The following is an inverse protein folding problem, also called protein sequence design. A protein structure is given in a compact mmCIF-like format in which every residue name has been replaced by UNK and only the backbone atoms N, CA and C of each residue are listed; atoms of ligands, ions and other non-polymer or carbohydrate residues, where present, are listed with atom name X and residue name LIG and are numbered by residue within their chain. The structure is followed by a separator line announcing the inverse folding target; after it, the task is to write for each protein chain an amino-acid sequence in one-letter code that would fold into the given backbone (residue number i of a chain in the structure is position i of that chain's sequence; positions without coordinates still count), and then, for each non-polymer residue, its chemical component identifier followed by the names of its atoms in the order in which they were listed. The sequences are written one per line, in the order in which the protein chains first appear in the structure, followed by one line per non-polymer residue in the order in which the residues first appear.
data_IF_161158686598
#
_entry.id   IF_161158686598
#
_cell.length_a   1.000
_cell.length_b   1.000
_cell.length_c   1.000
_cell.angle_alpha   90.00
_cell.angle_beta   90.00
_cell.angle_gamma   90.00
#
_symmetry.space_group_name_H-M   'P 1'
#
loop_
_entity.id
_entity.type
_entity.pdbx_description
1 polymer ?
#
# COMPACT_ATOMS: atom_id res chain seq x y z
N UNK A 1 -8.30 16.92 -13.31
CA UNK A 1 -8.58 17.58 -11.90
C UNK A 1 -7.80 17.81 -11.12
N UNK A 2 -7.44 19.06 -10.22
CA UNK A 2 -6.46 19.58 -9.35
C UNK A 2 -6.66 18.88 -7.67
N UNK A 3 -5.85 18.22 -7.32
CA UNK A 3 -6.01 17.84 -5.84
C UNK A 3 -5.67 18.60 -4.97
N UNK A 4 -6.08 19.41 -4.02
CA UNK A 4 -5.43 20.42 -3.03
C UNK A 4 -4.50 19.67 -2.54
N UNK A 5 -4.66 18.16 -1.69
CA UNK A 5 -4.05 16.99 -0.85
C UNK A 5 -3.61 16.11 -2.07
N UNK A 6 -2.36 15.37 -2.05
CA UNK A 6 -2.28 14.39 -2.54
C UNK A 6 -2.18 13.09 -2.07
N UNK A 7 -2.18 13.06 -0.71
CA UNK A 7 -2.32 12.36 0.58
C UNK A 7 -2.72 13.12 1.89
N UNK A 8 -3.09 12.56 2.89
CA UNK A 8 -3.63 12.78 4.40
C UNK A 8 -2.86 11.93 4.85
N UNK A 9 -2.33 12.03 6.39
CA UNK A 9 -1.82 11.54 7.31
C UNK A 9 -1.87 11.58 8.30
N UNK A 10 -1.65 10.20 8.94
CA UNK A 10 -2.04 10.13 10.29
C UNK A 10 -1.11 9.32 11.85
N UNK A 11 -0.20 10.09 12.11
CA UNK A 11 0.43 9.89 13.33
C UNK A 11 0.38 8.79 14.12
N UNK A 12 0.44 7.50 14.48
CA UNK A 12 0.07 6.81 15.34
C UNK A 12 -1.40 6.56 15.32
N UNK A 13 -1.94 6.06 14.20
CA UNK A 13 -3.71 6.41 13.92
C UNK A 13 -3.76 4.82 14.39
N UNK A 14 -2.89 3.72 14.59
CA UNK A 14 -3.10 2.12 15.25
C UNK A 14 -2.84 2.39 16.49
N UNK A 15 -2.75 1.96 17.83
CA UNK A 15 -1.96 1.29 18.58
C UNK A 15 -0.65 0.46 18.03
N UNK A 16 0.25 0.49 19.16
CA UNK A 16 1.50 -0.31 18.80
C UNK A 16 1.27 -1.39 19.00
N UNK A 17 0.36 -1.80 20.17
CA UNK A 17 0.32 -2.96 20.57
C UNK A 17 -0.23 -3.85 19.49
N UNK A 18 -1.52 -3.00 19.07
CA UNK A 18 -2.82 -3.46 17.44
C UNK A 18 -1.13 -3.86 16.76
N UNK A 19 -0.42 -3.03 15.94
CA UNK A 19 0.43 -3.26 15.24
C UNK A 19 1.48 -4.97 15.74
N UNK A 20 1.79 -5.33 16.43
CA UNK A 20 2.59 -6.43 16.82
C UNK A 20 1.64 -7.45 16.62
N UNK A 21 0.44 -7.30 17.29
CA UNK A 21 -1.06 -8.23 17.73
C UNK A 21 -0.89 -8.54 15.33
N UNK A 22 -1.16 -7.68 14.83
CA UNK A 22 -1.37 -7.94 13.28
C UNK A 22 -0.55 -8.68 12.74
N UNK A 23 1.15 -8.11 12.61
CA UNK A 23 2.24 -8.76 12.43
C UNK A 23 2.59 -10.26 12.71
N UNK A 24 1.82 -10.67 14.45
CA UNK A 24 2.38 -11.81 15.09
C UNK A 24 1.31 -12.69 14.09
N UNK A 25 -0.35 -12.41 13.82
CA UNK A 25 -1.34 -12.73 13.50
C UNK A 25 -1.01 -12.87 12.19
N UNK A 26 -0.86 -11.86 11.21
CA UNK A 26 -0.03 -12.44 9.90
C UNK A 26 1.09 -13.26 9.28
N UNK A 27 1.93 -13.42 10.51
CA UNK A 27 2.74 -14.49 10.53
C UNK A 27 2.40 -15.82 10.68
N UNK A 28 1.38 -16.31 11.72
CA UNK A 28 0.83 -17.32 11.54
C UNK A 28 -0.48 -17.72 10.78
N UNK A 29 -0.29 -17.45 9.94
CA UNK A 29 -1.53 -17.65 8.91
C UNK A 29 -0.26 -18.85 7.92
N UNK A 30 0.83 -18.89 8.15
CA UNK A 30 2.08 -19.72 7.33
C UNK A 30 1.27 -19.56 5.99
N UNK A 31 0.95 -18.49 5.45
CA UNK A 31 0.18 -18.26 3.90
C UNK A 31 0.97 -17.11 2.91
N UNK A 32 2.58 -17.06 3.29
CA UNK A 32 2.93 -15.96 2.15
C UNK A 32 3.63 -16.39 1.27
N UNK A 33 3.04 -15.52 0.34
CA UNK A 33 3.28 -15.40 -1.13
C UNK A 33 4.20 -14.60 -1.50
N UNK A 34 5.41 -14.95 -3.02
CA UNK A 34 5.55 -14.01 -3.36
C UNK A 34 4.85 -12.73 -4.19
N UNK A 35 4.97 -11.55 -4.30
CA UNK A 35 4.02 -10.32 -4.38
C UNK A 35 3.88 -10.13 -5.95
N UNK A 36 2.89 -10.30 -6.67
CA UNK A 36 2.40 -10.09 -8.48
C UNK A 36 2.67 -9.03 -8.39
N UNK A 37 2.80 -8.63 -9.96
CA UNK A 37 2.54 -7.50 -10.12
C UNK A 37 1.42 -7.30 -11.69
N UNK A 38 0.56 -6.95 -11.83
CA UNK A 38 -0.78 -6.77 -12.79
C UNK A 38 0.28 -6.27 -14.71
N UNK A 39 0.39 -6.65 -15.20
CA UNK A 39 1.34 -5.88 -16.65
C UNK A 39 2.70 -6.49 -16.54
N UNK A 40 3.04 -7.61 -16.01
CA UNK A 40 4.15 -8.53 -16.26
C UNK A 40 3.70 -9.48 -17.34
N UNK A 41 3.98 -9.28 -18.53
CA UNK A 41 3.61 -10.24 -19.66
C UNK A 41 3.26 -11.65 -19.51
N UNK A 42 2.15 -12.42 -19.81
CA UNK A 42 1.80 -13.90 -19.40
C UNK A 42 1.67 -14.12 -18.13
N UNK A 43 1.46 -13.16 -17.05
CA UNK A 43 1.01 -13.17 -15.26
C UNK A 43 -0.46 -12.37 -15.99
N UNK A 44 -1.70 -13.31 -15.76
CA UNK A 44 -2.78 -12.48 -15.78
C UNK A 44 -3.52 -12.98 -14.37
N UNK A 45 -3.37 -13.75 -13.67
CA UNK A 45 -4.02 -13.96 -12.09
C UNK A 45 -2.53 -14.11 -10.85
N UNK A 46 -2.77 -13.46 -10.04
CA UNK A 46 -2.52 -13.58 -8.24
C UNK A 46 -2.13 -15.15 -8.12
N UNK A 47 -2.85 -16.55 -8.67
CA UNK A 47 -2.52 -17.71 -8.27
C UNK A 47 -1.68 -18.51 -9.56
N UNK A 48 -1.23 -17.98 -10.28
CA UNK A 48 -0.32 -18.51 -11.01
C UNK A 48 1.05 -19.17 -10.48
N UNK A 49 1.50 -20.14 -10.80
CA UNK A 49 2.85 -20.40 -10.69
C UNK A 49 3.67 -19.95 -11.69
N UNK A 50 4.37 -18.63 -11.31
CA UNK A 50 5.17 -17.91 -11.76
C UNK A 50 6.97 -18.52 -12.23
N UNK A 51 7.32 -18.85 -13.80
CA UNK A 51 8.27 -19.66 -13.98
C UNK A 51 9.58 -18.31 -13.83
N UNK A 52 10.38 -19.03 -13.92
CA UNK A 52 11.92 -18.19 -12.92
C UNK A 52 12.17 -16.89 -13.61
N UNK A 53 11.84 -16.55 -15.18
CA UNK A 53 11.68 -15.85 -16.02
C UNK A 53 10.83 -14.44 -15.35
N UNK A 54 9.63 -14.93 -15.63
CA UNK A 54 8.79 -13.87 -15.08
C UNK A 54 8.41 -13.09 -13.47
N UNK A 55 9.84 -14.20 -12.30
CA UNK A 55 9.82 -13.91 -11.16
C UNK A 55 10.85 -12.88 -11.36
N UNK A 56 11.97 -13.25 -12.20
CA UNK A 56 13.15 -11.90 -12.35
C UNK A 56 12.66 -10.41 -12.51
N UNK A 57 11.44 -10.77 -14.13
CA UNK A 57 10.34 -9.38 -14.32
C UNK A 57 9.69 -8.52 -13.28
N UNK A 58 9.09 -9.25 -12.66
CA UNK A 58 8.31 -9.39 -11.51
C UNK A 58 9.23 -8.51 -10.23
N UNK A 59 10.60 -8.66 -9.74
CA UNK A 59 11.12 -8.66 -9.21
C UNK A 59 12.06 -7.06 -9.68
N UNK A 60 12.18 -7.00 -10.82
CA UNK A 60 12.67 -5.32 -11.09
C UNK A 60 11.61 -4.93 -10.98
N UNK A 61 10.13 -4.93 -10.87
CA UNK A 61 9.16 -3.47 -10.51
C UNK A 61 8.91 -3.78 -9.07
N UNK A 62 8.30 -5.19 -8.92
CA UNK A 62 8.33 -5.30 -7.14
C UNK A 62 8.99 -6.74 -7.15
N UNK A 63 10.09 -6.49 -6.01
CA UNK A 63 10.09 -7.46 -4.86
C UNK A 63 9.85 -7.20 -3.54
N UNK A 64 8.41 -8.17 -2.82
CA UNK A 64 8.09 -8.10 -1.87
C UNK A 64 7.34 -9.48 -1.45
N UNK A 65 7.21 -9.65 -0.32
CA UNK A 65 6.35 -11.28 -0.04
C UNK A 65 5.38 -10.37 0.85
N UNK A 66 3.61 -10.91 0.78
CA UNK A 66 2.73 -10.67 1.23
C UNK A 66 1.79 -11.76 1.89
N UNK A 67 0.98 -11.57 2.95
CA UNK A 67 0.05 -12.33 3.07
C UNK A 67 -1.30 -11.47 3.35
N UNK A 68 -2.45 -12.14 2.70
CA UNK A 68 -4.11 -11.47 2.09
C UNK A 68 -4.66 -11.93 3.48
N UNK A 69 -5.50 -10.60 4.13
CA UNK A 69 -5.80 -10.62 5.17
C UNK A 69 -7.84 -9.91 5.06
N UNK A 70 -8.38 -10.65 6.14
CA UNK A 70 -9.92 -10.38 5.74
C UNK A 70 -10.44 -9.91 6.99
N UNK A 71 -10.12 -9.99 7.94
CA UNK A 71 -10.68 -9.95 9.59
C UNK A 71 -10.95 -8.71 9.80
N UNK A 72 -12.25 -8.70 10.04
CA UNK A 72 -13.54 -7.87 10.16
C UNK A 72 -12.24 -6.61 11.53
N UNK A 73 -11.97 -7.39 12.74
CA UNK A 73 -10.96 -6.39 13.40
C UNK A 73 -10.03 -5.60 13.33
N UNK A 74 -9.51 -5.91 12.04
CA UNK A 74 -8.10 -5.03 11.74
C UNK A 74 -9.36 -3.66 10.51
N UNK A 75 -10.09 -3.85 9.77
CA UNK A 75 -10.65 -4.01 8.70
C UNK A 75 -11.72 -2.22 9.01
N UNK A 76 -12.16 -3.02 10.87
CA UNK A 76 -13.15 -1.72 11.59
C UNK A 76 -12.18 -0.84 12.25
N UNK A 77 -11.22 -0.98 12.17
CA UNK A 77 -9.73 -0.03 13.04
C UNK A 77 -9.35 0.95 11.93
N UNK A 78 -9.33 0.50 10.66
CA UNK A 78 -9.26 1.31 9.40
C UNK A 78 -9.44 2.17 8.88
N UNK A 79 -10.59 1.91 8.51
CA UNK A 79 -11.88 2.23 7.57
C UNK A 79 -12.22 3.75 8.16
N UNK A 80 -12.11 4.33 9.63
CA UNK A 80 -13.04 5.47 9.91
C UNK A 80 -11.60 6.63 9.75
N UNK A 81 -10.41 5.95 9.73
CA UNK A 81 -9.62 7.12 9.37
C UNK A 81 -9.56 7.11 8.00
N UNK A 82 -9.13 6.24 6.88
CA UNK A 82 -9.50 6.25 5.67
C UNK A 82 -11.18 7.10 5.36
N UNK A 83 -11.85 7.18 5.79
CA UNK A 83 -13.10 7.91 5.58
C UNK A 83 -12.73 9.71 6.29
N UNK A 84 -12.36 9.49 7.12
CA UNK A 84 -12.22 11.12 8.05
C UNK A 84 -10.89 11.70 6.31
N UNK A 85 -9.58 10.56 6.22
CA UNK A 85 -9.01 11.53 4.80
C UNK A 85 -9.70 11.79 4.11
N UNK A 86 -10.42 11.06 3.46
CA UNK A 86 -11.76 11.25 2.27
C UNK A 86 -12.39 12.55 2.22
N UNK A 87 -12.92 12.99 3.78
CA UNK A 87 -13.47 14.15 3.61
C UNK A 87 -12.30 15.55 3.97
N UNK A 88 -11.43 15.24 5.26
CA UNK A 88 -10.70 16.45 5.42
C UNK A 88 -10.05 16.80 3.81
N UNK A 89 -9.27 15.83 3.42
CA UNK A 89 -8.72 16.35 2.22
C UNK A 89 -9.41 17.09 0.99
N UNK A 90 -10.44 16.68 1.10
CA UNK A 90 -11.85 17.40 -0.09
C UNK A 90 -11.31 16.22 -1.27
N UNK A 91 -11.37 14.87 -1.02
CA UNK A 91 -11.54 13.94 -2.30
C UNK A 91 -12.96 13.41 -2.47
N UNK A 92 -13.38 13.31 -1.16
CA UNK A 92 -15.20 13.00 -1.09
C UNK A 92 -15.69 12.24 -2.32
N UNK A 93 -14.63 10.89 -2.46
CA UNK A 93 -14.85 9.78 -3.20
C UNK A 93 -16.02 8.78 -2.86
N UNK A 94 -16.77 8.49 -3.43
CA UNK A 94 -17.73 7.32 -2.75
C UNK A 94 -17.06 6.05 -3.00
N UNK A 95 -17.24 4.97 -2.28
CA UNK A 95 -17.00 3.85 -2.23
C UNK A 95 -17.60 2.77 -1.68
N UNK A 96 -17.93 1.55 -1.48
CA UNK A 96 -18.48 0.49 -0.78
C UNK A 96 -17.54 -0.62 -0.47
N UNK A 97 -16.50 -0.92 -1.36
CA UNK A 97 -16.12 -2.68 -0.30
C UNK A 97 -14.65 -1.78 -0.43
N UNK A 98 -14.32 -2.96 0.40
CA UNK A 98 -12.78 -3.12 1.13
C UNK A 98 -12.22 -4.51 0.62
N UNK A 99 -10.98 -4.08 -0.03
CA UNK A 99 -10.68 -5.21 -0.79
C UNK A 99 -10.01 -6.11 0.29
N UNK A 100 -9.58 -7.34 -0.08
CA UNK A 100 -8.41 -7.96 1.20
C UNK A 100 -7.64 -7.14 1.24
N UNK A 101 -6.81 -6.94 2.58
CA UNK A 101 -5.84 -6.15 3.46
C UNK A 101 -5.00 -7.14 2.79
N UNK A 102 -4.12 -6.19 2.38
CA UNK A 102 -1.99 -6.91 2.12
C UNK A 102 -1.31 -6.47 2.90
N UNK A 103 -1.24 -7.47 3.72
CA UNK A 103 0.25 -7.39 4.87
C UNK A 103 1.41 -7.46 3.72
N UNK A 104 2.07 -6.72 3.95
CA UNK A 104 3.56 -6.73 3.03
C UNK A 104 4.74 -6.44 3.94
N UNK A 105 5.56 -7.59 3.20
CA UNK A 105 6.95 -7.97 4.02
C UNK A 105 7.82 -7.30 2.63
N UNK A 106 8.90 -6.71 3.54
CA UNK A 106 9.97 -6.17 3.01
C UNK A 106 11.05 -6.38 3.57
N UNK A 107 12.17 -7.20 3.34
CA UNK A 107 13.31 -7.56 3.78
C UNK A 107 14.32 -7.11 2.51
N UNK A 108 15.77 -7.49 3.10
CA UNK A 108 16.61 -6.40 2.33
C UNK A 108 16.63 -6.36 0.44
N UNK A 109 16.74 -5.08 0.20
CA UNK A 109 16.65 -5.16 -1.40
C UNK A 109 15.57 -4.95 -1.75
N UNK A 110 14.27 -5.19 -1.11
CA UNK A 110 13.19 -5.50 -1.11
C UNK A 110 12.56 -4.26 -1.84
N UNK A 111 11.87 -3.97 -2.34
CA UNK A 111 10.84 -2.61 -2.99
C UNK A 111 9.96 -2.74 -3.60
N UNK A 112 9.26 -1.60 -3.84
CA UNK A 112 7.65 -1.70 -5.04
C UNK A 112 8.18 -0.43 -5.74
N UNK A 113 8.18 -0.56 -6.74
CA UNK A 113 8.77 0.98 -7.90
C UNK A 113 7.66 1.64 -8.46
N UNK A 114 7.52 2.71 -9.16
CA UNK A 114 6.89 3.64 -9.59
C UNK A 114 5.70 2.86 -9.62
N UNK A 115 4.66 3.19 -9.10
CA UNK A 115 2.80 2.73 -9.77
C UNK A 115 1.61 3.58 -9.31
N UNK A 116 0.78 3.29 -9.87
CA UNK A 116 -0.36 3.65 -9.05
C UNK A 116 -1.36 2.23 -8.87
N UNK A 117 -2.05 2.29 -7.77
CA UNK A 117 -3.04 1.00 -7.25
C UNK A 117 -4.69 0.95 -8.14
N UNK A 118 -4.41 1.97 -8.60
CA UNK A 118 -5.81 2.21 -9.67
C UNK A 118 -5.41 1.78 -10.98
N UNK A 119 -6.13 0.82 -11.58
CA UNK A 119 -6.06 0.60 -12.47
C UNK A 119 -7.39 1.09 -13.62
N UNK A 120 -6.85 1.36 -15.13
CA UNK A 120 -7.83 1.86 -16.49
C UNK A 120 -8.78 0.92 -16.37
N UNK A 121 -8.88 -0.24 -16.10
CA UNK A 121 -10.13 -1.24 -16.49
C UNK A 121 -10.79 -1.10 -15.11
N UNK A 122 -11.85 -1.19 -15.22
CA UNK A 122 -12.96 -1.87 -13.88
C UNK A 122 -12.81 -3.49 -13.85
N UNK A 123 -13.02 -3.85 -13.00
CA UNK A 123 -12.86 -5.01 -12.34
C UNK A 123 -14.30 -5.94 -12.81
N UNK A 124 -14.74 -6.99 -12.39
CA UNK A 124 -15.83 -7.62 -12.49
C UNK A 124 -16.87 -7.58 -12.30
N UNK A 125 -16.72 -6.43 -11.15
CA UNK A 125 -18.03 -5.73 -10.69
C UNK A 125 -18.17 -4.31 -10.91
N UNK A 126 -17.53 -3.93 -12.04
CA UNK A 126 -17.49 -3.11 -12.81
C UNK A 126 -17.19 -1.66 -11.72
N UNK A 127 -15.60 -1.86 -10.27
CA UNK A 127 -15.44 -1.31 -9.80
C UNK A 127 -14.04 -0.87 -9.80
N UNK A 128 -13.45 0.21 -9.86
CA UNK A 128 -11.97 0.40 -9.44
C UNK A 128 -11.27 1.08 -8.11
N UNK A 129 -10.33 0.98 -8.02
CA UNK A 129 -9.77 1.42 -6.22
C UNK A 129 -9.66 2.80 -6.57
N UNK A 130 -10.21 3.07 -5.38
CA UNK A 130 -11.07 5.13 -5.33
C UNK A 130 -9.42 5.38 -4.42
N UNK A 131 -9.52 4.97 -3.02
CA UNK A 131 -8.30 5.68 -2.25
C UNK A 131 -7.90 4.21 -1.74
N UNK A 132 -6.17 4.44 -1.19
CA UNK A 132 -5.55 3.57 -0.82
C UNK A 132 -5.14 3.91 0.30
N UNK A 133 -4.94 3.13 1.11
CA UNK A 133 -3.64 3.54 2.73
C UNK A 133 -2.89 2.82 2.80
N UNK A 134 -1.92 3.26 3.42
CA UNK A 134 -0.14 2.53 3.56
C UNK A 134 0.25 2.72 4.92
N UNK A 135 -0.02 1.16 6.10
CA UNK A 135 -0.06 1.75 7.22
C UNK A 135 1.52 1.23 7.14
N UNK A 136 2.49 1.86 8.33
CA UNK A 136 3.44 1.24 8.95
C UNK A 136 3.30 0.11 10.48
N UNK A 137 3.63 -0.95 10.64
CA UNK A 137 3.21 -1.95 11.24
C UNK A 137 4.97 -1.54 12.93
N UNK A 138 6.07 -1.51 11.89
CA UNK A 138 7.02 -1.65 12.95
C UNK A 138 7.98 -0.47 12.89
N UNK A 139 8.63 -0.27 14.16
CA UNK A 139 9.52 0.84 14.65
C UNK A 139 10.03 1.01 13.30
N UNK A 140 10.82 2.45 12.72
CA UNK A 140 11.70 2.93 12.38
C UNK A 140 13.10 2.43 12.29
N UNK A 141 13.48 2.16 14.00
CA UNK A 141 14.52 1.61 14.07
C UNK A 141 14.69 -0.15 13.90
N UNK A 142 13.54 -0.59 13.84
CA UNK A 142 13.69 -1.95 13.36
C UNK A 142 14.48 -2.18 11.36
N UNK A 143 14.80 -0.92 10.95
CA UNK A 143 14.54 -1.44 9.52
C UNK A 143 15.26 0.26 9.28
N UNK A 144 16.41 -0.02 8.14
CA UNK A 144 16.73 1.69 7.18
C UNK A 144 16.40 1.06 5.74
N UNK A 145 16.14 2.18 5.23
CA UNK A 145 15.31 2.23 3.55
C UNK A 145 13.91 2.24 3.37
N UNK A 146 13.22 1.83 2.38
CA UNK A 146 12.02 1.68 2.66
C UNK A 146 11.03 2.37 3.08
N UNK A 147 11.21 4.09 2.55
CA UNK A 147 10.65 4.95 2.24
C UNK A 147 9.43 5.09 1.32
N UNK A 148 8.14 5.15 1.99
CA UNK A 148 7.15 5.63 0.71
C UNK A 148 7.16 7.24 0.43
N UNK A 149 6.99 7.12 -1.13
CA UNK A 149 7.73 8.17 -1.68
C UNK A 149 6.31 8.24 -2.77
N UNK A 150 5.93 9.69 -2.87
CA UNK A 150 4.45 9.95 -3.52
C UNK A 150 5.12 10.53 -4.62
N UNK A 151 5.02 10.83 -5.95
CA UNK A 151 5.86 11.03 -7.43
C UNK A 151 4.17 12.25 -7.64
N UNK A 152 4.54 13.17 -8.20
CA UNK A 152 4.02 14.73 -8.95
C UNK A 152 4.23 14.34 -10.20
N UNK A 153 2.57 13.83 -11.06
CA UNK A 153 2.88 13.99 -12.65
C UNK A 153 2.97 15.41 -13.31
N UNK A 154 2.57 16.02 -12.79
CA UNK A 154 1.95 17.26 -13.42
C UNK A 154 3.37 17.83 -13.93
N UNK A 155 4.77 17.42 -13.32
CA UNK A 155 5.99 18.21 -13.53
C UNK A 155 7.39 16.93 -14.20
N UNK A 156 7.86 16.37 -15.34
CA UNK A 156 8.64 15.64 -15.80
C UNK A 156 10.01 15.62 -14.21
N UNK A 157 10.33 16.78 -14.39
CA UNK A 157 11.64 17.36 -13.34
C UNK A 157 11.22 17.53 -11.72
N UNK A 158 9.83 17.25 -11.32
CA UNK A 158 10.10 17.70 -9.95
C UNK A 158 10.66 16.57 -9.49
N UNK A 159 10.83 16.82 -7.95
CA UNK A 159 11.30 15.84 -7.00
C UNK A 159 10.38 15.21 -6.45
N UNK A 160 10.47 13.80 -5.71
CA UNK A 160 8.98 13.29 -5.37
C UNK A 160 8.52 13.74 -4.04
N UNK A 161 7.79 13.56 -3.29
CA UNK A 161 7.79 13.88 -2.10
C UNK A 161 7.88 12.63 -1.14
N UNK A 162 8.78 13.04 -0.38
CA UNK A 162 9.35 11.67 0.22
C UNK A 162 8.14 11.82 1.91
N UNK A 163 7.61 11.30 1.99
CA UNK A 163 6.92 10.67 2.88
C UNK A 163 8.10 9.71 3.60
N UNK A 164 8.65 10.32 4.49
CA UNK A 164 9.68 8.95 5.26
C UNK A 164 9.37 8.80 6.74
N UNK A 165 9.84 7.43 6.97
CA UNK A 165 9.51 6.72 8.39
C UNK A 165 9.71 7.40 9.73
N UNK A 166 10.81 8.78 9.45
CA UNK A 166 11.59 9.11 9.69
C UNK A 166 11.04 10.51 10.33
N UNK A 167 10.11 11.00 9.80
CA UNK A 167 9.18 12.80 9.45
C UNK A 167 7.93 12.11 9.60
N UNK A 168 7.15 11.83 9.04
CA UNK A 168 5.66 11.74 8.68
C UNK A 168 4.92 10.56 9.19
N UNK A 169 5.92 9.15 8.66
CA UNK A 169 5.68 7.99 9.41
C UNK A 169 6.37 7.63 10.22
N UNK A 170 6.89 8.46 11.48
CA UNK A 170 7.52 8.44 12.62
C UNK A 170 7.49 7.34 13.23
N UNK A 171 6.43 6.42 13.62
CA UNK A 171 6.67 5.51 14.28
C UNK A 171 5.40 4.40 13.76
N UNK A 172 5.74 3.08 14.17
CA UNK A 172 4.14 1.87 14.13
C UNK A 172 3.44 2.32 14.36
N UNK A 173 1.93 1.98 13.62
CA UNK A 173 0.76 2.44 13.81
C UNK A 173 0.18 4.02 13.04
N UNK A 174 1.47 4.74 11.92
CA UNK A 174 1.04 5.62 11.59
C UNK A 174 0.67 5.34 10.04
N UNK A 175 -0.33 6.10 9.23
CA UNK A 175 -0.84 5.64 8.25
C UNK A 175 -1.13 6.97 7.12
N UNK A 176 -0.76 6.69 5.72
CA UNK A 176 -0.79 8.11 5.02
C UNK A 176 -1.81 7.00 3.53
N UNK A 177 -2.92 8.01 3.61
CA UNK A 177 -4.26 7.56 2.69
C UNK A 177 -4.06 8.08 1.74
N UNK A 178 -4.50 7.96 0.35
CA UNK A 178 -4.64 8.62 -0.48
C UNK A 178 -5.34 8.43 -2.24
N UNK A 179 -6.04 9.15 -2.87
CA UNK A 179 -6.19 8.51 -4.15
C UNK A 179 -5.23 7.71 -5.06
N UNK A 180 -5.87 6.57 -5.19
CA UNK A 180 -5.71 5.13 -5.72
C UNK A 180 -4.96 5.26 -7.63
N UNK A 181 -5.32 6.82 -7.74
CA UNK A 181 -4.17 6.55 -8.73
C UNK A 181 -3.17 8.08 -8.97
N UNK A 182 -3.35 8.25 -7.28
CA UNK A 182 -1.30 8.98 -7.14
C UNK A 182 -0.31 7.85 -7.30
N UNK A 183 0.45 8.67 -8.07
CA UNK A 183 2.04 7.55 -7.97
C UNK A 183 2.90 7.52 -7.07
N UNK A 184 2.81 6.32 -7.11
CA UNK A 184 4.16 6.27 -5.35
C UNK A 184 5.10 4.91 -5.40
N UNK A 185 6.28 5.04 -4.48
CA UNK A 185 6.72 4.09 -4.57
C UNK A 185 7.26 3.51 -3.00
N UNK A 186 7.69 2.01 -3.31
CA UNK A 186 8.57 2.30 -1.44
C UNK A 186 9.81 1.41 -2.12
N UNK A 187 10.85 2.50 -1.93
CA UNK A 187 12.34 2.39 -1.48
C UNK A 187 12.88 1.11 -0.99
N UNK A 188 14.20 0.30 -1.33
CA UNK A 188 14.67 -0.26 -1.14
C UNK A 188 14.56 -0.62 0.22
N UNK A 189 14.75 -1.87 0.90
CA UNK A 189 14.93 -1.56 2.44
C UNK A 189 16.44 -2.05 2.36
N UNK A 190 17.08 -1.20 3.25
CA UNK A 190 19.18 -1.19 2.58
C UNK A 190 19.16 -2.11 4.05
N UNK A 191 17.97 -2.92 5.34
CA UNK A 191 18.74 -3.22 6.54
C UNK A 191 17.64 -3.48 7.57
N UNK A 192 17.31 -4.51 7.73
CA UNK A 192 16.11 -5.04 9.06
C UNK A 192 14.91 -5.53 7.79
N UNK A 193 13.41 -5.50 8.55
CA UNK A 193 12.51 -5.55 7.73
C UNK A 193 11.41 -4.74 8.12
N UNK A 194 10.95 -4.51 6.98
CA UNK A 194 9.95 -3.46 7.26
C UNK A 194 8.66 -4.11 6.78
N UNK A 195 7.45 -3.99 7.70
CA UNK A 195 6.10 -4.47 7.82
C UNK A 195 5.03 -3.24 7.58
N UNK A 196 4.23 -3.57 6.48
CA UNK A 196 3.16 -2.37 6.33
C UNK A 196 1.77 -2.90 5.96
N UNK A 197 0.88 -2.56 6.22
CA UNK A 197 -1.10 -3.39 5.47
C UNK A 197 -1.27 -2.05 4.56
N UNK A 198 -1.66 -2.58 3.37
CA UNK A 198 -2.00 -1.38 2.44
C UNK A 198 -3.59 -2.23 2.43
N UNK A 199 -4.12 -1.51 1.97
CA UNK A 199 -5.97 -1.17 2.07
C UNK A 199 -6.55 -0.54 0.89
N UNK A 200 -7.54 -1.21 -0.01
CA UNK A 200 -7.96 -0.65 -1.21
C UNK A 200 -9.11 -0.20 -0.82
N UNK A 201 -9.72 0.49 -0.87
CA UNK A 201 -11.67 0.81 -1.12
C UNK A 201 -11.79 0.91 -2.33
N UNK A 202 -12.94 0.24 -3.28
CA UNK A 202 -13.40 0.29 -4.40
C UNK A 202 -15.24 0.77 -3.84
N UNK A 203 -15.22 1.69 -5.61
CA UNK A 203 -16.60 2.16 -5.96
C UNK A 203 -16.38 2.01 -7.09
N UNK A 204 -17.48 2.75 -8.18
CA UNK A 204 -17.93 2.83 -9.53
C UNK A 204 -17.13 3.79 -9.80
N UNK A 205 -16.43 3.75 -11.29
CA UNK A 205 -15.77 4.97 -12.04
C UNK A 205 -16.37 6.31 -11.33
N UNK A 206 -15.69 7.23 -11.92
CA UNK A 206 -16.01 8.81 -12.16
C UNK A 206 -16.99 8.85 -12.88
N UNK A 207 -18.17 9.39 -12.58
CA UNK A 207 -19.20 9.72 -13.53
C UNK A 207 -18.57 11.45 -14.01
#
# INVERSE_FOLDING_TARGET
MQLQYNYWWFKNAIPKLLCRDIINFAKSKNDTKFAIVAGVPGVEKETEKLSKRQKQETKKVRNSNVVWLREPWIINKIIPYIRTANKNAGWNFEFENCESIQFTIYGKNQHYDWHADCGIVPDENGKVRKLSASILLNEPSEFEGGELEFGHYSKPNQKPIILSSKENLASAGSMAVFPSFVFHRVKPVTKGVRYSLVVWLQGFPLK
#
